data_IF_586850033136
#
_entry.id   IF_586850033136
#
_cell.length_a   1.000
_cell.length_b   1.000
_cell.length_c   1.000
_cell.angle_alpha   90.00
_cell.angle_beta   90.00
_cell.angle_gamma   90.00
#
_symmetry.space_group_name_H-M   'P 1'
#
loop_
_entity.id
_entity.type
_entity.pdbx_description
1 polymer ?
#
# COMPACT_ATOMS: atom_id res chain seq x y z
N UNK A 1 0.27 28.92 15.92
CA UNK A 1 0.93 28.02 16.85
C UNK A 1 1.41 26.74 15.48
N UNK A 2 2.88 26.76 15.58
CA UNK A 2 3.49 25.96 14.75
C UNK A 2 2.65 24.37 15.45
N UNK A 3 2.94 23.39 14.89
CA UNK A 3 2.50 21.96 15.79
C UNK A 3 3.32 20.85 14.91
N UNK A 4 3.64 20.09 15.59
CA UNK A 4 4.59 18.89 15.52
C UNK A 4 4.41 17.61 15.81
N UNK A 5 4.82 16.43 15.32
CA UNK A 5 5.27 15.70 15.55
C UNK A 5 6.23 14.49 15.75
N UNK A 6 6.15 14.49 17.06
CA UNK A 6 7.70 13.42 17.43
C UNK A 6 7.13 11.96 16.66
N UNK A 7 8.79 11.88 16.23
CA UNK A 7 9.29 10.45 15.34
C UNK A 7 10.50 10.35 15.24
N UNK A 8 10.45 8.90 14.44
CA UNK A 8 11.54 8.55 14.38
C UNK A 8 12.56 8.35 13.39
N UNK A 9 13.50 8.51 13.04
CA UNK A 9 14.18 8.59 11.82
C UNK A 9 15.50 8.00 12.03
N UNK A 10 15.42 6.92 10.89
CA UNK A 10 16.63 6.14 10.59
C UNK A 10 17.84 7.00 9.27
N UNK A 11 18.76 7.22 9.88
CA UNK A 11 19.74 8.06 9.16
C UNK A 11 21.20 7.48 8.99
N UNK A 12 21.30 6.85 8.07
CA UNK A 12 22.65 5.60 7.91
C UNK A 12 22.91 4.57 8.76
N UNK A 13 21.88 3.88 8.92
CA UNK A 13 21.55 2.82 10.21
C UNK A 13 21.46 3.01 11.62
N UNK A 14 21.59 4.46 11.72
CA UNK A 14 21.29 5.25 13.04
C UNK A 14 19.88 5.90 13.42
N UNK A 15 19.63 5.63 14.86
CA UNK A 15 18.34 6.10 14.97
C UNK A 15 18.48 7.45 15.79
N UNK A 16 17.40 8.07 15.44
CA UNK A 16 17.78 9.70 15.58
C UNK A 16 16.05 9.98 16.25
N UNK A 17 15.48 10.55 17.29
CA UNK A 17 14.54 11.05 17.77
C UNK A 17 14.02 12.43 16.97
N UNK A 18 13.24 12.88 15.95
CA UNK A 18 12.88 14.24 15.69
C UNK A 18 11.80 14.69 15.71
N UNK A 19 11.52 15.83 15.93
CA UNK A 19 10.27 16.90 15.71
C UNK A 19 10.07 17.48 14.47
N UNK A 20 8.91 16.55 13.71
CA UNK A 20 8.76 17.42 12.28
C UNK A 20 7.48 18.00 12.17
N UNK A 21 7.48 19.30 11.84
CA UNK A 21 6.38 20.12 11.57
C UNK A 21 5.15 19.47 10.53
N UNK A 22 3.64 19.01 10.85
CA UNK A 22 2.63 18.48 10.71
C UNK A 22 2.51 18.76 8.77
N UNK A 23 3.00 20.35 8.83
CA UNK A 23 2.53 20.46 7.18
C UNK A 23 3.71 20.54 6.20
N UNK A 24 4.92 19.88 7.55
CA UNK A 24 6.55 19.90 6.81
C UNK A 24 5.87 18.24 5.69
N UNK A 25 6.13 19.08 4.11
CA UNK A 25 6.29 17.83 2.74
C UNK A 25 7.56 17.09 3.07
N UNK A 26 7.42 15.85 3.08
CA UNK A 26 8.55 14.96 2.87
C UNK A 26 9.93 15.15 1.84
N UNK A 27 9.18 15.99 1.21
CA UNK A 27 10.64 17.30 -0.07
C UNK A 27 11.56 18.01 1.10
N UNK A 28 10.72 18.73 2.37
CA UNK A 28 11.35 19.74 2.56
C UNK A 28 12.26 18.97 4.02
N UNK A 29 11.77 17.58 4.45
CA UNK A 29 12.12 16.98 5.22
C UNK A 29 13.63 16.12 4.77
N UNK A 30 13.72 15.52 4.01
CA UNK A 30 14.74 15.22 3.11
C UNK A 30 15.95 16.09 2.93
N UNK A 31 15.64 17.16 2.57
CA UNK A 31 16.25 18.66 2.45
C UNK A 31 16.83 18.80 3.80
N UNK A 32 15.92 19.13 4.45
CA UNK A 32 16.62 19.40 6.05
C UNK A 32 17.66 18.48 6.47
N UNK A 33 17.20 17.01 6.35
CA UNK A 33 18.23 15.93 7.13
C UNK A 33 19.24 15.99 6.51
N UNK A 34 19.05 16.15 4.93
CA UNK A 34 20.78 16.46 4.29
C UNK A 34 21.68 17.81 4.64
N UNK A 35 20.77 18.37 5.01
CA UNK A 35 21.67 19.93 5.62
C UNK A 35 22.21 19.27 6.96
N UNK A 36 21.81 18.53 7.91
CA UNK A 36 22.03 18.43 9.46
C UNK A 36 22.98 17.22 9.46
N UNK A 37 22.90 16.44 8.82
CA UNK A 37 23.90 15.01 8.70
C UNK A 37 24.62 15.35 7.09
N UNK A 38 25.29 16.67 6.39
CA UNK A 38 26.16 17.20 5.62
C UNK A 38 27.40 16.31 5.83
N UNK A 39 28.25 16.46 6.58
CA UNK A 39 29.65 15.79 7.12
C UNK A 39 29.85 14.13 7.25
N UNK A 40 28.93 13.79 8.04
CA UNK A 40 28.02 12.07 7.44
C UNK A 40 28.04 11.76 6.12
N UNK A 41 27.32 12.41 5.45
CA UNK A 41 27.22 12.04 4.06
C UNK A 41 28.39 12.45 3.52
N UNK A 42 29.00 13.28 3.78
CA UNK A 42 30.59 13.73 2.66
C UNK A 42 31.35 12.49 3.68
N UNK A 43 31.48 12.01 4.57
CA UNK A 43 32.67 10.64 5.15
C UNK A 43 31.76 9.38 4.51
N UNK A 44 30.63 9.18 4.48
CA UNK A 44 30.09 7.92 3.58
C UNK A 44 30.52 8.34 1.62
N UNK A 45 30.87 9.18 1.76
CA UNK A 45 31.23 9.41 -0.28
C UNK A 45 29.42 9.34 -1.08
N UNK A 46 28.71 10.08 -0.21
CA UNK A 46 27.22 9.95 -0.57
C UNK A 46 26.34 11.10 -1.27
N UNK A 47 26.93 12.56 -0.70
CA UNK A 47 26.79 14.19 -0.97
C UNK A 47 25.90 13.84 -2.44
N UNK A 48 26.31 13.54 -3.21
CA UNK A 48 25.89 13.61 -4.90
C UNK A 48 24.55 12.53 -5.32
N UNK A 49 24.69 11.72 -4.18
CA UNK A 49 23.38 10.56 -4.35
C UNK A 49 22.19 11.05 -4.09
N UNK A 50 20.90 10.46 -4.85
CA UNK A 50 19.52 10.41 -4.56
C UNK A 50 18.89 10.09 -3.48
N UNK A 51 18.18 11.05 -2.48
CA UNK A 51 18.00 10.32 -1.30
C UNK A 51 16.58 10.35 -1.29
N UNK A 52 16.12 9.13 -0.57
CA UNK A 52 14.46 9.03 -0.65
C UNK A 52 14.35 8.65 0.88
N UNK A 53 12.88 8.62 1.83
CA UNK A 53 12.33 8.43 2.55
C UNK A 53 11.28 7.19 2.52
N UNK A 54 11.57 6.17 3.10
CA UNK A 54 10.40 4.66 3.50
C UNK A 54 10.03 5.02 5.04
N UNK A 55 9.33 3.82 5.10
CA UNK A 55 8.75 3.50 6.18
C UNK A 55 9.48 2.43 6.89
N UNK A 56 10.14 2.17 7.82
CA UNK A 56 10.85 0.88 8.24
C UNK A 56 10.00 -0.38 8.29
N UNK A 57 10.08 -1.43 7.60
CA UNK A 57 9.66 -2.37 7.55
C UNK A 57 8.67 -1.99 6.22
N UNK A 58 8.73 -1.38 5.69
CA UNK A 58 7.84 -0.97 4.65
C UNK A 58 8.22 -1.32 3.12
N UNK A 59 7.71 -0.98 2.11
CA UNK A 59 8.21 -1.26 0.69
C UNK A 59 7.79 0.37 0.17
N UNK A 60 8.48 0.53 -0.94
CA UNK A 60 8.52 1.92 -1.62
C UNK A 60 8.86 2.79 -0.93
N UNK A 61 9.20 3.86 -1.97
CA UNK A 61 9.71 5.04 -1.31
C UNK A 61 8.06 6.09 -0.77
N UNK A 62 8.33 7.19 -0.26
CA UNK A 62 6.88 7.76 0.22
C UNK A 62 7.28 8.95 -1.25
N UNK A 63 5.89 9.50 -1.19
CA UNK A 63 5.66 10.56 -2.08
C UNK A 63 6.31 11.65 -1.43
N UNK A 64 6.97 12.56 -2.38
CA UNK A 64 7.88 13.59 -1.32
C UNK A 64 6.74 14.51 -1.82
N UNK A 65 5.57 14.92 -1.99
CA UNK A 65 4.87 16.04 -2.20
C UNK A 65 3.77 15.97 -0.71
N UNK A 66 3.92 14.57 0.00
CA UNK A 66 2.60 14.32 1.15
C UNK A 66 3.41 14.58 2.62
N UNK A 67 2.61 14.42 3.03
CA UNK A 67 3.07 14.75 4.82
C UNK A 67 3.07 13.74 5.66
N UNK A 68 3.86 14.32 7.01
CA UNK A 68 3.66 13.06 7.82
C UNK A 68 2.59 13.04 8.42
N UNK A 69 1.32 13.57 8.35
CA UNK A 69 0.06 13.55 8.41
C UNK A 69 -1.26 12.97 7.81
N UNK A 70 -0.19 12.71 6.47
CA UNK A 70 -1.01 11.74 5.47
C UNK A 70 -0.49 10.15 5.34
N UNK A 71 0.53 10.31 5.99
CA UNK A 71 0.70 8.36 6.24
C UNK A 71 0.27 7.70 7.76
N UNK A 72 0.40 8.98 8.51
CA UNK A 72 0.09 8.01 10.07
C UNK A 72 0.89 8.60 10.73
N UNK A 73 1.12 9.08 12.30
CA UNK A 73 2.24 9.29 13.19
C UNK A 73 2.92 8.32 13.51
N UNK A 74 2.78 6.95 13.95
CA UNK A 74 3.14 5.64 14.41
C UNK A 74 4.27 5.16 13.90
N UNK A 75 5.19 5.51 12.90
CA UNK A 75 5.97 4.60 12.52
C UNK A 75 7.36 5.11 12.22
N UNK A 76 8.45 4.39 12.09
CA UNK A 76 10.10 4.78 12.26
C UNK A 76 10.38 5.01 10.77
N UNK A 77 10.41 6.35 10.17
CA UNK A 77 10.90 7.24 9.29
C UNK A 77 12.29 6.37 9.04
N UNK A 78 13.00 5.92 7.62
CA UNK A 78 14.33 5.41 7.24
C UNK A 78 14.38 6.43 6.10
N UNK A 79 15.65 7.34 6.02
CA UNK A 79 16.70 8.11 5.06
C UNK A 79 17.57 7.28 5.01
N UNK A 80 17.94 7.10 3.49
CA UNK A 80 19.32 6.33 2.61
C UNK A 80 18.75 6.42 0.97
N UNK A 81 19.71 6.24 0.56
CA UNK A 81 19.60 5.98 -0.84
C UNK A 81 18.19 5.75 -1.71
N UNK A 82 18.03 6.31 -2.68
CA UNK A 82 16.74 5.49 -3.57
C UNK A 82 17.83 3.56 -4.02
N UNK A 83 18.63 3.75 -3.99
CA UNK A 83 19.29 2.59 -4.24
C UNK A 83 18.50 1.46 -3.03
N UNK A 84 18.97 1.69 -1.74
CA UNK A 84 18.81 1.26 -0.43
C UNK A 84 17.32 1.00 -0.06
N UNK A 85 16.50 1.73 -0.81
CA UNK A 85 15.05 2.01 -0.62
C UNK A 85 14.00 0.16 -1.19
N UNK A 86 13.65 -0.48 -0.09
CA UNK A 86 13.25 -1.28 -0.21
C UNK A 86 11.89 -1.76 -1.19
N UNK A 87 12.08 -2.87 -2.08
CA UNK A 87 11.67 -2.76 -3.34
C UNK A 87 10.68 -4.07 -2.94
N UNK A 88 8.97 -3.83 -3.02
CA UNK A 88 8.06 -4.50 -3.35
C UNK A 88 8.71 -5.97 -3.92
N UNK A 89 8.32 -7.10 -3.59
CA UNK A 89 8.29 -8.37 -4.41
C UNK A 89 7.09 -8.31 -5.52
N UNK A 90 7.81 -8.40 -6.60
CA UNK A 90 7.10 -8.62 -7.92
C UNK A 90 6.97 -10.00 -9.18
N UNK A 91 5.84 -10.07 -8.95
CA UNK A 91 5.87 -11.37 -9.97
C UNK A 91 4.59 -11.08 -10.97
N UNK A 92 4.69 -12.13 -12.03
CA UNK A 92 3.86 -12.07 -12.80
C UNK A 92 3.02 -13.11 -12.87
N UNK A 93 1.96 -12.70 -12.62
CA UNK A 93 0.17 -13.44 -12.13
C UNK A 93 -0.76 -13.27 -13.22
N UNK A 94 -0.96 -14.10 -14.55
CA UNK A 94 -1.70 -14.02 -15.25
C UNK A 94 -3.40 -13.91 -14.84
N UNK A 95 -4.54 -13.02 -14.99
CA UNK A 95 -5.48 -13.78 -14.63
C UNK A 95 -5.84 -15.00 -15.11
N UNK A 96 -6.12 -15.66 -16.10
CA UNK A 96 -6.34 -17.11 -16.09
C UNK A 96 -5.95 -17.85 -15.29
N UNK A 97 -4.42 -17.95 -14.72
CA UNK A 97 -3.60 -18.35 -13.70
C UNK A 97 -4.58 -18.63 -12.37
N UNK A 98 -5.08 -17.08 -12.13
CA UNK A 98 -5.84 -16.98 -10.68
C UNK A 98 -7.15 -17.33 -10.99
N UNK A 99 -7.94 -17.72 -11.66
CA UNK A 99 -9.03 -17.97 -12.23
C UNK A 99 -8.99 -19.85 -12.16
N UNK A 100 -7.79 -20.27 -12.26
CA UNK A 100 -7.53 -21.92 -12.54
C UNK A 100 -6.96 -22.13 -11.17
N UNK A 101 -6.45 -21.27 -10.06
CA UNK A 101 -6.03 -21.47 -8.96
C UNK A 101 -7.10 -22.34 -7.86
N UNK A 102 -6.93 -23.23 -7.35
CA UNK A 102 -8.11 -24.19 -6.13
C UNK A 102 -8.20 -23.06 -5.50
N UNK A 103 -9.82 -22.65 -4.65
CA UNK A 103 -9.86 -22.09 -3.26
C UNK A 103 -9.61 -22.62 -2.15
N UNK A 104 -8.42 -22.16 -1.33
CA UNK A 104 -8.26 -22.71 -0.36
C UNK A 104 -8.47 -22.01 0.40
N UNK A 105 -9.19 -22.79 2.06
CA UNK A 105 -9.76 -22.21 2.80
C UNK A 105 -8.60 -21.68 3.75
N UNK A 106 -8.40 -19.87 4.19
CA UNK A 106 -7.37 -19.95 4.96
C UNK A 106 -7.23 -19.53 5.96
N UNK A 107 -7.64 -20.29 7.04
CA UNK A 107 -8.20 -20.44 8.32
C UNK A 107 -8.09 -19.02 9.30
N UNK A 108 -9.67 -18.93 9.84
CA UNK A 108 -10.06 -17.94 10.49
C UNK A 108 -8.93 -17.21 11.47
N UNK A 109 -8.00 -18.07 11.92
CA UNK A 109 -6.70 -17.67 13.10
C UNK A 109 -5.93 -16.73 12.37
N UNK A 110 -6.13 -16.24 10.57
CA UNK A 110 -5.07 -15.19 10.28
C UNK A 110 -5.41 -13.99 10.29
N UNK A 111 -6.71 -13.79 10.89
CA UNK A 111 -7.02 -12.60 10.95
C UNK A 111 -7.21 -11.53 9.82
N UNK A 112 -7.32 -11.74 8.86
CA UNK A 112 -7.18 -10.85 7.31
C UNK A 112 -8.05 -10.10 7.19
N UNK A 113 -8.31 -9.19 7.16
CA UNK A 113 -9.32 -8.15 6.34
C UNK A 113 -9.18 -7.35 5.45
N UNK A 114 -10.30 -6.93 4.83
CA UNK A 114 -9.84 -5.63 4.12
C UNK A 114 -11.17 -4.73 4.75
N UNK A 115 -10.44 -3.13 4.96
CA UNK A 115 -11.35 -2.57 5.40
C UNK A 115 -12.03 -1.31 4.55
N UNK A 116 -12.83 -1.15 4.49
CA UNK A 116 -13.47 -0.22 3.65
C UNK A 116 -13.36 1.11 4.07
N UNK A 117 -12.78 2.30 3.26
CA UNK A 117 -12.57 3.42 4.15
C UNK A 117 -13.84 4.48 4.23
N UNK A 118 -14.95 4.41 3.53
CA UNK A 118 -15.55 5.49 3.83
C UNK A 118 -16.69 5.09 4.83
N UNK A 119 -17.15 3.87 4.65
CA UNK A 119 -18.38 2.92 5.42
C UNK A 119 -17.60 2.46 6.27
N UNK A 120 -16.08 2.16 6.50
CA UNK A 120 -15.63 1.37 7.40
C UNK A 120 -16.28 -0.20 7.66
N UNK A 121 -16.92 -0.53 6.51
CA UNK A 121 -17.14 -2.14 6.50
C UNK A 121 -16.36 -2.85 6.34
N UNK A 122 -16.09 -4.25 7.13
CA UNK A 122 -14.81 -4.69 7.52
C UNK A 122 -15.32 -6.22 6.37
N UNK A 123 -14.39 -7.03 5.60
CA UNK A 123 -14.36 -7.69 5.24
C UNK A 123 -13.72 -8.98 5.41
N UNK A 124 -13.64 -9.68 6.21
CA UNK A 124 -12.55 -10.73 6.21
C UNK A 124 -12.40 -11.86 5.03
N UNK A 125 -11.40 -12.26 5.40
CA UNK A 125 -10.77 -12.75 4.43
C UNK A 125 -10.64 -14.56 4.77
N UNK A 126 -11.22 -14.96 4.32
CA UNK A 126 -11.29 -16.81 4.63
C UNK A 126 -11.05 -18.02 3.91
N UNK A 127 -11.11 -17.44 2.64
CA UNK A 127 -10.20 -18.39 1.36
C UNK A 127 -9.20 -17.52 0.72
N UNK A 128 -8.43 -17.73 0.02
CA UNK A 128 -8.30 -17.64 -1.23
C UNK A 128 -8.06 -18.56 -2.70
N UNK A 129 -8.03 -17.56 -3.79
CA UNK A 129 -7.36 -16.08 -3.82
C UNK A 129 -8.86 -16.02 -3.59
N UNK A 130 -9.33 -14.50 -3.74
CA UNK A 130 -10.66 -14.03 -3.70
C UNK A 130 -10.67 -12.55 -4.50
N UNK A 131 -11.27 -12.31 -5.51
CA UNK A 131 -11.89 -11.90 -6.72
C UNK A 131 -12.58 -10.26 -5.65
N UNK A 132 -11.86 -9.38 -5.99
CA UNK A 132 -12.60 -7.95 -5.60
C UNK A 132 -12.86 -7.32 -6.56
N UNK A 133 -13.88 -6.60 -6.34
CA UNK A 133 -14.85 -5.54 -6.99
C UNK A 133 -16.03 -4.93 -6.63
N UNK A 134 -16.61 -4.04 -7.50
CA UNK A 134 -18.27 -3.40 -7.34
C UNK A 134 -19.13 -4.81 -7.46
N UNK A 135 -20.27 -4.95 -6.32
CA UNK A 135 -21.48 -5.77 -6.58
C UNK A 135 -22.06 -5.71 -7.67
N UNK A 136 -22.66 -6.74 -8.18
CA UNK A 136 -23.23 -6.62 -9.38
C UNK A 136 -24.15 -8.60 -9.63
N UNK A 137 -25.45 -8.75 -10.13
CA UNK A 137 -25.80 -9.91 -9.92
C UNK A 137 -24.89 -10.94 -10.97
N UNK A 138 -24.18 -11.71 -9.84
CA UNK A 138 -23.98 -13.35 -10.62
C UNK A 138 -23.86 -14.47 -9.87
N UNK A 139 -25.26 -15.29 -9.63
CA UNK A 139 -25.28 -16.06 -9.35
C UNK A 139 -24.68 -17.27 -9.89
N UNK A 140 -24.97 -18.43 -9.01
CA UNK A 140 -23.73 -19.59 -8.92
C UNK A 140 -22.93 -20.06 -8.69
N UNK A 141 -23.19 -20.60 -6.68
CA UNK A 141 -22.64 -21.59 -6.25
C UNK A 141 -21.23 -21.69 -6.01
N UNK A 142 -20.59 -21.00 -5.97
CA UNK A 142 -19.30 -21.01 -5.55
C UNK A 142 -18.39 -19.55 -4.99
N UNK A 143 -17.82 -19.99 -3.80
CA UNK A 143 -18.11 -18.74 -2.96
C UNK A 143 -16.53 -17.74 -3.65
N UNK A 144 -16.52 -17.23 -4.36
CA UNK A 144 -15.65 -16.24 -4.79
C UNK A 144 -15.71 -14.65 -4.43
N UNK A 145 -16.74 -14.18 -4.27
CA UNK A 145 -16.84 -12.67 -4.80
C UNK A 145 -17.30 -11.95 -3.40
N UNK A 146 -16.83 -11.43 -3.10
CA UNK A 146 -17.33 -10.34 -1.89
C UNK A 146 -17.36 -8.99 -2.49
N UNK A 147 -18.23 -8.55 -2.88
CA UNK A 147 -18.33 -7.22 -3.77
C UNK A 147 -18.37 -6.10 -2.72
N UNK A 148 -18.55 -5.29 -3.63
CA UNK A 148 -18.48 -3.51 -2.72
C UNK A 148 -19.76 -2.98 -3.17
N UNK A 149 -20.37 -2.70 -2.17
CA UNK A 149 -21.98 -2.51 -2.73
C UNK A 149 -22.16 -1.13 -3.60
N UNK A 150 -22.27 -1.41 -4.57
CA UNK A 150 -22.47 0.03 -5.46
C UNK A 150 -24.02 1.20 -4.93
N UNK A 151 -24.65 1.08 -4.81
CA UNK A 151 -26.32 1.92 -3.91
C UNK A 151 -25.51 2.94 -3.00
N UNK A 152 -24.41 2.71 -2.53
CA UNK A 152 -23.66 3.26 -1.57
C UNK A 152 -22.57 4.52 -2.33
N UNK A 153 -21.83 3.44 -3.07
CA UNK A 153 -20.66 4.25 -4.06
C UNK A 153 -20.99 4.38 -4.98
N UNK A 154 -21.30 6.08 -5.56
CA UNK A 154 -21.54 6.51 -7.06
C UNK A 154 -20.34 6.55 -7.96
N UNK A 155 -19.78 6.27 -7.14
CA UNK A 155 -18.02 6.23 -8.36
C UNK A 155 -17.19 4.72 -8.33
N UNK A 156 -18.47 3.80 -7.91
CA UNK A 156 -18.07 2.20 -8.39
C UNK A 156 -18.44 1.84 -9.66
N UNK A 157 -18.76 3.04 -10.68
CA UNK A 157 -18.58 3.34 -11.98
C UNK A 157 -17.24 2.43 -12.48
N UNK A 158 -16.54 3.54 -11.84
CA UNK A 158 -14.79 2.74 -12.46
C UNK A 158 -14.20 1.77 -11.88
N UNK A 159 -14.87 0.88 -11.19
CA UNK A 159 -14.78 -0.45 -10.50
C UNK A 159 -15.25 -1.44 -11.34
N UNK A 160 -14.59 -2.27 -11.92
CA UNK A 160 -15.38 -3.36 -12.26
C UNK A 160 -15.64 -4.47 -11.36
N UNK A 161 -16.56 -5.21 -11.63
CA UNK A 161 -16.90 -6.45 -10.63
C UNK A 161 -15.50 -7.66 -10.45
N UNK A 162 -14.56 -7.54 -11.14
CA UNK A 162 -13.90 -8.82 -11.50
C UNK A 162 -12.16 -7.88 -11.29
N UNK A 163 -12.54 -6.45 -10.79
CA UNK A 163 -10.96 -5.67 -10.69
C UNK A 163 -9.44 -5.79 -9.96
N UNK A 164 -9.70 -6.54 -9.17
CA UNK A 164 -8.05 -7.23 -8.78
C UNK A 164 -8.57 -8.50 -7.89
N UNK A 165 -7.26 -8.93 -7.75
CA UNK A 165 -7.67 -10.30 -6.71
C UNK A 165 -6.21 -10.15 -5.68
N UNK A 166 -6.65 -11.15 -4.82
CA UNK A 166 -6.06 -11.21 -3.37
C UNK A 166 -5.22 -12.75 -3.75
N UNK A 167 -4.34 -12.61 -3.83
CA UNK A 167 -3.28 -13.96 -3.79
C UNK A 167 -2.62 -14.28 -2.74
N UNK A 168 -2.57 -15.89 -2.65
CA UNK A 168 -1.44 -16.10 -1.25
C UNK A 168 -0.60 -16.80 -1.67
N UNK A 169 0.85 -16.89 -1.27
CA UNK A 169 2.08 -17.57 -1.75
C UNK A 169 3.05 -17.25 -0.97
N UNK A 170 3.46 -18.90 -0.61
CA UNK A 170 4.76 -18.71 0.49
C UNK A 170 3.73 -18.41 1.63
N UNK A 171 3.43 -17.88 1.89
CA UNK A 171 2.80 -17.22 3.22
C UNK A 171 2.78 -15.93 3.60
N UNK A 172 3.00 -15.32 1.97
CA UNK A 172 2.85 -13.61 1.73
C UNK A 172 1.46 -13.17 1.05
N UNK A 173 0.71 -12.41 1.15
CA UNK A 173 -0.30 -11.83 0.72
C UNK A 173 -0.12 -10.97 -0.55
N UNK A 174 -0.81 -10.66 -1.84
CA UNK A 174 -0.16 -10.13 -2.84
C UNK A 174 -1.96 -9.33 -3.42
N UNK A 175 -1.87 -8.16 -4.06
CA UNK A 175 -2.81 -7.75 -4.68
C UNK A 175 -2.19 -7.60 -6.40
N UNK A 176 -3.04 -8.37 -6.82
CA UNK A 176 -3.34 -8.52 -8.42
C UNK A 176 -4.09 -7.52 -9.15
N UNK A 177 -3.98 -6.80 -10.09
CA UNK A 177 -4.87 -6.57 -10.87
C UNK A 177 -5.44 -7.10 -12.24
N UNK A 178 -6.72 -6.56 -12.35
CA UNK A 178 -7.24 -8.02 -13.18
C UNK A 178 -8.07 -7.58 -14.02
N UNK A 179 -7.93 -5.65 -14.15
CA UNK A 179 -8.62 -5.04 -15.38
C UNK A 179 -7.37 -4.13 -15.53
N UNK A 180 -7.06 -3.48 -17.03
CA UNK A 180 -6.56 -2.98 -17.85
C UNK A 180 -6.63 -1.14 -18.13
N UNK A 181 -8.28 -1.33 -17.85
CA UNK A 181 -8.70 0.39 -18.22
C UNK A 181 -9.46 0.61 -16.58
N UNK A 182 -9.62 0.12 -15.87
CA UNK A 182 -9.74 0.63 -14.41
C UNK A 182 -8.47 -0.02 -13.82
N UNK A 183 -7.91 0.97 -13.23
CA UNK A 183 -6.33 0.62 -12.63
C UNK A 183 -6.92 0.53 -11.18
N UNK A 184 -5.82 -0.39 -10.51
CA UNK A 184 -5.26 -0.29 -9.25
C UNK A 184 -4.50 0.30 -8.64
N UNK A 185 -4.62 0.84 -7.46
CA UNK A 185 -3.34 1.40 -6.95
C UNK A 185 -3.12 1.17 -5.41
N UNK A 186 -1.55 1.05 -4.80
CA UNK A 186 -0.84 1.62 -3.65
C UNK A 186 -1.25 2.73 -3.10
N UNK A 187 -2.61 3.13 -2.52
CA UNK A 187 -2.82 4.54 -2.66
C UNK A 187 -1.75 5.11 -1.82
N UNK A 188 -1.35 4.76 -0.30
CA UNK A 188 -0.20 4.77 0.56
C UNK A 188 1.21 5.52 -0.40
N UNK A 189 1.18 5.01 -1.76
CA UNK A 189 2.52 5.54 -1.84
C UNK A 189 2.04 6.37 -3.77
N UNK A 190 0.93 6.25 -3.81
CA UNK A 190 0.37 6.92 -4.76
C UNK A 190 0.69 6.10 -6.29
N UNK A 191 1.23 4.70 -6.18
CA UNK A 191 1.85 3.95 -7.20
C UNK A 191 0.25 3.04 -7.71
N UNK A 192 0.42 4.02 -9.40
CA UNK A 192 -0.08 2.55 -9.93
C UNK A 192 0.30 0.98 -10.40
N UNK A 193 -0.58 0.20 -10.29
CA UNK A 193 0.04 -1.23 -10.02
C UNK A 193 -0.03 -1.63 -11.61
N UNK A 194 1.08 -2.31 -11.98
CA UNK A 194 0.88 -3.18 -13.54
C UNK A 194 -0.37 -4.23 -13.17
N UNK A 195 -0.99 -4.11 -14.55
CA UNK A 195 -1.86 -5.33 -14.81
C UNK A 195 -1.26 -6.76 -14.91
N UNK A 196 -1.73 -7.59 -14.35
CA UNK A 196 -1.20 -9.10 -14.44
C UNK A 196 0.13 -9.04 -13.82
N UNK A 197 0.25 -8.45 -12.93
CA UNK A 197 1.10 -8.34 -11.90
C UNK A 197 0.82 -8.39 -10.44
N UNK A 198 1.46 -9.06 -9.94
CA UNK A 198 1.14 -9.28 -8.40
C UNK A 198 2.24 -8.75 -7.32
N UNK A 199 1.66 -7.90 -6.39
CA UNK A 199 2.43 -6.58 -5.33
C UNK A 199 2.09 -7.53 -4.24
N UNK A 200 3.42 -7.70 -3.41
CA UNK A 200 3.41 -8.02 -1.72
C UNK A 200 2.20 -6.96 -1.04
N UNK A 201 1.27 -7.42 -0.15
CA UNK A 201 0.83 -6.59 0.90
C UNK A 201 1.37 -6.40 1.98
N UNK A 202 1.63 -5.09 2.47
CA UNK A 202 1.64 -5.63 4.08
C UNK A 202 0.43 -5.20 5.00
N UNK A 203 0.25 -4.69 6.03
CA UNK A 203 -0.90 -4.75 6.84
C UNK A 203 -0.69 -2.89 7.11
N UNK A 204 -1.73 -2.85 6.99
CA UNK A 204 -2.12 -1.18 6.92
C UNK A 204 -2.03 -0.62 5.09
N UNK A 205 -1.33 -1.62 4.12
CA UNK A 205 -1.60 -0.85 2.83
C UNK A 205 -2.77 -1.01 2.21
N UNK A 206 -3.32 0.81 1.96
CA UNK A 206 -4.25 0.49 1.40
C UNK A 206 -4.50 0.81 -0.18
N UNK A 207 -5.32 -0.25 -1.00
CA UNK A 207 -5.87 -0.60 -2.08
C UNK A 207 -6.86 0.65 -2.56
N UNK A 208 -6.96 0.92 -3.61
CA UNK A 208 -7.60 1.98 -4.51
C UNK A 208 -8.12 1.04 -5.78
N UNK A 209 -9.04 0.82 -5.86
CA UNK A 209 -9.70 0.61 -6.99
C UNK A 209 -10.39 1.29 -7.43
N UNK A 210 -10.38 1.52 -8.77
CA UNK A 210 -10.52 2.59 -10.28
C UNK A 210 -10.06 3.69 -10.02
N UNK A 211 -9.91 5.12 -10.86
CA UNK A 211 -9.62 6.13 -10.49
C UNK A 211 -10.17 6.96 -9.93
N UNK A 212 -9.71 8.19 -8.69
CA UNK A 212 -9.85 9.37 -7.66
C UNK A 212 -11.66 9.70 -8.46
N UNK A 213 -12.83 9.28 -7.52
CA UNK A 213 -12.22 9.14 -6.07
C UNK A 213 -11.67 7.54 -5.83
N UNK A 214 -12.30 6.68 -6.83
CA UNK A 214 -12.18 5.32 -6.51
C UNK A 214 -12.80 4.79 -5.20
N UNK A 215 -12.81 3.49 -4.78
CA UNK A 215 -12.58 2.87 -3.53
C UNK A 215 -11.55 2.30 -3.08
N UNK A 216 -11.53 2.60 -1.31
CA UNK A 216 -10.21 2.50 -0.89
C UNK A 216 -10.34 1.74 0.34
N UNK A 217 -10.07 0.62 -0.05
CA UNK A 217 -9.27 -0.48 0.78
C UNK A 217 -7.95 -1.06 1.69
N UNK A 218 -8.33 -0.92 2.58
CA UNK A 218 -7.38 -1.34 3.88
C UNK A 218 -6.90 -2.54 4.15
N UNK A 219 -5.62 -2.89 3.61
CA UNK A 219 -5.24 -4.73 4.18
C UNK A 219 -5.13 -4.43 5.73
N UNK A 220 -5.56 -5.10 6.16
CA UNK A 220 -5.43 -5.40 7.79
C UNK A 220 -5.09 -6.98 8.04
N UNK A 221 -4.34 -7.26 9.08
CA UNK A 221 -3.93 -8.87 9.69
C UNK A 221 -3.76 -8.77 11.36
N UNK A 222 -4.79 -9.03 11.95
CA UNK A 222 -4.61 -9.23 13.09
C UNK A 222 -3.76 -10.31 14.01
#
# INVERSE_FOLDING_TARGET
MTDYVDVTVDVLGQTYPAKIQRDLKFRGLVQEIRKEFAEELKQANLEHERFALWLKGGFGTLDLDKTIMDIGVNRKLVFGTEAEAPRRKVFSCPRERIMMMPSVRIGEMLGLKLVEERTKREYEINWMPIVIGREGFIDMGDIRQRGIDEHIHPEAITVSRDHAALVERDGQYYIVPLRRDNPTYLANLNERLEYERAYMLQAGDKIRLGDNPGIVLTFTRT
#
